data_IF_138505645591
#
_entry.id   IF_138505645591
#
_cell.length_a   1.000
_cell.length_b   1.000
_cell.length_c   1.000
_cell.angle_alpha   90.00
_cell.angle_beta   90.00
_cell.angle_gamma   90.00
#
_symmetry.space_group_name_H-M   'P 1'
#
loop_
_entity.id
_entity.type
_entity.pdbx_description
1 polymer ?
#
# COMPACT_ATOMS: atom_id res chain seq x y z
N UNK A 1 -27.19 1.36 -22.40
CA UNK A 1 -25.96 1.61 -21.95
C UNK A 1 -25.88 0.66 -21.22
N UNK A 2 -24.93 -0.40 -21.12
CA UNK A 2 -24.59 -0.90 -19.78
C UNK A 2 -24.02 -0.44 -18.80
N UNK A 3 -23.80 -0.64 -17.42
CA UNK A 3 -23.29 0.42 -16.64
C UNK A 3 -21.72 0.09 -16.47
N UNK A 4 -21.01 0.78 -16.04
CA UNK A 4 -19.38 0.88 -16.49
C UNK A 4 -18.71 -0.34 -15.88
N UNK A 5 -19.16 -1.05 -14.74
CA UNK A 5 -19.12 -2.06 -14.13
C UNK A 5 -19.14 -3.41 -15.14
N UNK A 6 -20.32 -3.25 -15.97
CA UNK A 6 -20.62 -4.58 -16.77
C UNK A 6 -19.87 -4.70 -17.82
N UNK A 7 -18.61 -3.40 -18.65
CA UNK A 7 -17.82 -3.23 -19.71
C UNK A 7 -16.39 -3.53 -19.37
N UNK A 8 -15.84 -3.60 -18.39
CA UNK A 8 -14.81 -3.33 -17.44
C UNK A 8 -14.52 -5.21 -17.13
N UNK A 9 -15.93 -6.37 -16.94
CA UNK A 9 -16.20 -6.82 -16.61
C UNK A 9 -16.05 -8.07 -17.78
N UNK A 10 -16.52 -7.82 -18.96
CA UNK A 10 -16.74 -8.02 -20.34
C UNK A 10 -15.37 -8.02 -20.95
N UNK A 11 -14.51 -6.99 -20.82
CA UNK A 11 -12.78 -6.93 -21.14
C UNK A 11 -12.66 -7.90 -20.75
N UNK A 12 -12.55 -8.36 -19.28
CA UNK A 12 -11.57 -8.60 -18.56
C UNK A 12 -11.95 -10.71 -18.89
N UNK A 13 -12.73 -10.56 -18.96
CA UNK A 13 -13.73 -11.71 -19.67
C UNK A 13 -13.37 -12.44 -21.16
N UNK A 14 -13.22 -11.45 -21.87
CA UNK A 14 -12.61 -11.33 -23.15
C UNK A 14 -11.37 -11.55 -23.15
N UNK A 15 -10.58 -11.13 -22.44
CA UNK A 15 -8.50 -11.46 -22.48
C UNK A 15 -8.56 -12.91 -22.02
N UNK A 16 -9.09 -13.02 -20.64
CA UNK A 16 -9.34 -14.47 -20.27
C UNK A 16 -9.36 -15.32 -21.16
N UNK A 17 -10.90 -15.02 -22.28
CA UNK A 17 -11.00 -16.13 -23.37
C UNK A 17 -10.13 -16.70 -24.46
N UNK A 18 -9.53 -15.30 -25.03
CA UNK A 18 -8.15 -15.30 -25.57
C UNK A 18 -6.90 -16.00 -25.02
N UNK A 19 -6.99 -15.66 -23.98
CA UNK A 19 -5.78 -16.23 -23.30
C UNK A 19 -5.84 -17.53 -23.24
N UNK A 20 -6.68 -18.54 -22.96
CA UNK A 20 -7.50 -19.67 -22.78
C UNK A 20 -7.35 -20.36 -23.79
N UNK A 21 -7.92 -20.07 -25.06
CA UNK A 21 -7.90 -20.30 -26.28
C UNK A 21 -6.34 -21.06 -26.68
N UNK A 22 -5.05 -19.89 -26.54
CA UNK A 22 -3.96 -19.91 -26.68
C UNK A 22 -3.57 -21.59 -26.69
N UNK A 23 -2.66 -22.44 -27.69
CA UNK A 23 -1.39 -23.58 -27.01
C UNK A 23 -1.33 -23.41 -25.61
N UNK A 24 -0.93 -24.60 -24.66
CA UNK A 24 -0.53 -24.31 -23.65
C UNK A 24 1.08 -23.74 -23.82
N UNK A 25 1.82 -24.21 -24.83
CA UNK A 25 2.94 -23.62 -24.97
C UNK A 25 3.36 -22.39 -25.21
N UNK A 26 2.21 -20.94 -25.84
CA UNK A 26 2.04 -20.25 -26.03
C UNK A 26 1.10 -19.60 -24.67
N UNK A 27 0.82 -20.40 -24.07
CA UNK A 27 0.38 -19.43 -22.73
C UNK A 27 1.66 -19.64 -21.93
N UNK A 28 2.33 -20.77 -21.41
CA UNK A 28 3.45 -20.40 -20.70
C UNK A 28 4.77 -19.35 -21.12
N UNK A 29 4.74 -19.55 -22.26
CA UNK A 29 5.60 -17.95 -22.95
C UNK A 29 5.14 -17.00 -22.47
N UNK A 30 4.13 -16.33 -22.81
CA UNK A 30 3.16 -15.31 -22.21
C UNK A 30 3.32 -15.17 -21.00
N UNK A 31 2.93 -16.15 -19.88
CA UNK A 31 3.56 -16.27 -18.75
C UNK A 31 4.82 -15.61 -18.04
N UNK A 32 5.65 -16.42 -18.96
CA UNK A 32 7.14 -15.92 -19.04
C UNK A 32 7.40 -14.16 -18.88
N UNK A 33 6.88 -13.97 -19.95
CA UNK A 33 7.33 -12.95 -20.40
C UNK A 33 6.71 -11.86 -19.62
N UNK A 34 4.93 -12.26 -19.58
CA UNK A 34 4.19 -11.10 -18.58
C UNK A 34 4.86 -10.98 -17.14
N UNK A 35 5.59 -11.85 -16.48
CA UNK A 35 6.20 -11.93 -15.03
C UNK A 35 7.70 -11.04 -15.58
N UNK A 36 8.27 -11.41 -16.62
CA UNK A 36 9.43 -10.21 -16.55
C UNK A 36 9.05 -8.70 -17.14
N UNK A 37 8.25 -8.45 -17.32
CA UNK A 37 7.85 -7.29 -18.00
C UNK A 37 7.32 -6.53 -16.86
N UNK A 38 6.51 -7.71 -15.64
CA UNK A 38 6.01 -6.87 -14.66
C UNK A 38 7.18 -6.58 -13.31
N UNK A 39 7.50 -7.48 -13.22
CA UNK A 39 9.21 -7.19 -12.36
C UNK A 39 9.78 -6.04 -12.64
N UNK A 40 9.95 -5.92 -14.48
CA UNK A 40 10.84 -5.03 -14.97
C UNK A 40 10.07 -3.64 -14.45
N UNK A 41 9.12 -3.37 -14.71
CA UNK A 41 8.03 -2.31 -13.97
C UNK A 41 8.08 -1.98 -12.92
N UNK A 42 8.14 -3.27 -11.78
CA UNK A 42 7.64 -2.91 -10.36
C UNK A 42 9.08 -2.30 -9.79
N UNK A 43 10.23 -2.53 -10.65
CA UNK A 43 11.72 -2.49 -10.52
C UNK A 43 12.05 -1.27 -11.01
N UNK A 44 11.47 -0.53 -11.47
CA UNK A 44 12.00 0.52 -12.12
C UNK A 44 13.52 0.17 -13.63
N UNK A 45 13.29 -0.84 -13.92
CA UNK A 45 14.82 -1.16 -14.68
C UNK A 45 14.42 -0.21 -15.90
N UNK A 46 16.20 0.14 -16.13
CA UNK A 46 16.17 1.28 -17.36
C UNK A 46 16.23 0.94 -18.25
N UNK A 47 16.35 -0.70 -18.49
CA UNK A 47 15.93 -0.96 -20.29
C UNK A 47 14.49 -2.65 -20.21
N UNK A 48 13.50 -2.22 -20.63
CA UNK A 48 12.62 -3.19 -20.63
C UNK A 48 12.66 -3.59 -21.84
N UNK A 49 12.25 -4.96 -22.09
CA UNK A 49 12.50 -5.86 -23.32
C UNK A 49 11.30 -7.21 -23.36
N UNK A 50 10.87 -7.37 -24.53
CA UNK A 50 9.82 -8.47 -24.22
C UNK A 50 9.68 -9.28 -26.09
N UNK A 51 9.27 -9.97 -26.14
CA UNK A 51 9.45 -11.12 -27.08
C UNK A 51 7.69 -11.23 -27.43
N UNK A 52 7.02 -11.01 -28.79
CA UNK A 52 6.00 -11.66 -29.15
C UNK A 52 6.25 -12.75 -29.53
N UNK A 53 5.15 -14.00 -29.10
CA UNK A 53 4.97 -15.31 -29.62
C UNK A 53 5.13 -15.56 -30.96
N UNK A 54 5.62 -16.67 -31.21
CA UNK A 54 6.02 -17.00 -33.08
C UNK A 54 4.78 -16.80 -33.90
N UNK A 55 3.63 -17.69 -33.16
CA UNK A 55 2.13 -17.61 -33.59
C UNK A 55 1.31 -17.60 -32.41
N UNK A 56 -0.13 -16.94 -32.69
CA UNK A 56 -1.20 -16.50 -31.79
C UNK A 56 -2.59 -17.47 -32.61
N UNK A 57 -3.14 -17.74 -31.33
CA UNK A 57 -4.55 -17.75 -31.82
C UNK A 57 -5.45 -16.90 -31.94
N UNK A 58 -5.84 -16.38 -33.13
CA UNK A 58 -6.45 -14.71 -33.48
C UNK A 58 -8.38 -15.11 -33.74
N UNK A 59 -8.60 -14.55 -32.48
CA UNK A 59 -10.12 -14.23 -32.78
C UNK A 59 -10.54 -16.25 -31.94
N UNK A 60 -11.00 -16.56 -30.93
CA UNK A 60 -11.39 -17.59 -30.40
C UNK A 60 -13.07 -17.20 -29.84
N UNK A 61 -14.25 -18.21 -30.39
CA UNK A 61 -15.46 -17.86 -30.03
C UNK A 61 -15.03 -18.94 -28.49
N UNK A 62 -15.79 -19.29 -27.65
CA UNK A 62 -15.35 -20.38 -26.72
C UNK A 62 -15.79 -21.69 -27.36
N UNK A 63 -16.58 -21.68 -28.90
CA UNK A 63 -17.40 -23.20 -29.41
C UNK A 63 -16.22 -22.97 -30.69
N UNK A 64 -15.31 -22.54 -31.04
CA UNK A 64 -14.11 -22.65 -31.99
C UNK A 64 -12.50 -22.51 -31.28
N UNK A 65 -11.78 -23.18 -32.05
CA UNK A 65 -10.46 -23.03 -31.66
C UNK A 65 -9.62 -21.91 -32.97
N UNK A 66 -9.47 -20.57 -32.35
CA UNK A 66 -9.05 -19.55 -32.87
C UNK A 66 -8.01 -20.12 -34.32
N UNK A 67 -7.66 -19.23 -35.08
CA UNK A 67 -7.11 -19.99 -36.10
C UNK A 67 -5.13 -19.19 -36.08
N UNK A 68 -4.44 -19.95 -35.50
CA UNK A 68 -3.12 -19.73 -35.76
C UNK A 68 -2.64 -19.30 -36.89
N UNK A 69 -2.43 -18.01 -36.38
CA UNK A 69 -1.63 -16.79 -37.13
C UNK A 69 -0.05 -16.76 -36.77
N UNK A 70 0.63 -16.72 -37.98
CA UNK A 70 1.84 -16.40 -37.67
C UNK A 70 2.16 -14.95 -37.21
N UNK A 71 2.92 -14.47 -36.34
CA UNK A 71 3.54 -13.01 -35.79
C UNK A 71 4.65 -12.76 -36.87
N UNK A 72 4.81 -11.76 -37.72
CA UNK A 72 5.65 -11.69 -38.51
C UNK A 72 6.89 -11.21 -37.59
N UNK A 73 8.23 -11.83 -38.23
CA UNK A 73 9.70 -11.81 -37.69
C UNK A 73 10.04 -10.38 -36.89
N UNK A 74 9.90 -9.76 -37.80
CA UNK A 74 10.06 -7.80 -37.47
C UNK A 74 9.20 -7.22 -36.73
N UNK A 75 8.02 -7.82 -35.80
CA UNK A 75 7.50 -7.48 -35.07
C UNK A 75 7.05 -7.95 -33.81
N UNK A 76 8.17 -9.34 -33.43
CA UNK A 76 9.07 -10.08 -32.23
C UNK A 76 9.06 -9.56 -31.18
N UNK A 77 10.34 -9.05 -31.33
CA UNK A 77 11.35 -8.09 -30.93
C UNK A 77 10.41 -7.04 -30.58
N UNK A 78 10.41 -6.29 -29.08
CA UNK A 78 9.80 -5.25 -28.72
C UNK A 78 10.41 -4.52 -27.40
N UNK A 79 11.09 -3.31 -27.14
CA UNK A 79 11.68 -2.47 -26.95
C UNK A 79 10.64 -1.89 -26.26
N UNK A 80 10.56 -1.81 -24.92
CA UNK A 80 9.39 -0.70 -24.55
C UNK A 80 10.06 0.48 -23.65
N UNK A 81 11.73 0.68 -23.15
CA UNK A 81 11.98 1.23 -22.42
C UNK A 81 13.77 0.99 -23.14
N UNK A 82 13.63 2.66 -23.56
CA UNK A 82 15.21 2.64 -24.49
C UNK A 82 16.03 4.13 -23.97
N UNK A 83 17.67 4.18 -24.25
CA UNK A 83 17.99 5.14 -23.83
C UNK A 83 17.66 6.03 -23.85
N UNK A 84 16.98 6.90 -25.10
CA UNK A 84 15.84 8.02 -25.03
C UNK A 84 15.13 8.24 -23.84
N UNK A 85 13.94 7.42 -23.38
CA UNK A 85 13.33 7.35 -22.30
C UNK A 85 14.18 7.91 -21.05
N UNK A 86 15.79 7.14 -20.96
CA UNK A 86 16.29 7.69 -19.43
C UNK A 86 16.87 8.89 -19.97
N UNK A 87 16.94 9.48 -20.74
CA UNK A 87 17.51 10.72 -21.03
C UNK A 87 16.36 11.87 -20.59
N UNK A 88 14.86 11.43 -20.93
CA UNK A 88 13.17 12.34 -20.84
C UNK A 88 13.15 11.94 -19.32
N UNK A 89 13.75 10.76 -18.61
CA UNK A 89 13.22 10.36 -17.09
C UNK A 89 11.61 10.06 -17.21
N UNK A 90 11.26 9.46 -19.03
CA UNK A 90 10.10 8.62 -18.83
C UNK A 90 9.66 7.42 -17.80
N UNK A 91 8.90 7.22 -17.17
CA UNK A 91 8.34 6.10 -16.12
C UNK A 91 8.32 5.34 -17.15
N UNK A 92 8.66 3.95 -16.68
CA UNK A 92 9.04 2.56 -17.42
C UNK A 92 7.42 2.20 -17.48
N UNK A 93 6.47 2.35 -17.09
CA UNK A 93 5.45 2.05 -16.74
C UNK A 93 4.62 2.42 -17.91
N UNK A 94 4.66 4.64 -17.71
CA UNK A 94 4.21 4.70 -19.08
C UNK A 94 4.89 4.58 -20.37
N UNK A 95 5.84 4.13 -20.29
CA UNK A 95 6.54 3.92 -21.66
C UNK A 95 6.06 2.71 -21.95
N UNK A 96 6.35 1.39 -21.54
CA UNK A 96 5.43 0.15 -21.72
C UNK A 96 3.96 0.11 -21.96
N UNK A 97 3.08 0.74 -21.31
CA UNK A 97 1.71 1.16 -21.71
C UNK A 97 1.84 1.71 -23.25
N UNK A 98 2.26 2.81 -23.52
CA UNK A 98 2.46 3.71 -25.00
C UNK A 98 2.78 2.51 -25.49
N UNK A 99 3.85 1.90 -25.27
CA UNK A 99 4.46 0.23 -26.53
C UNK A 99 3.74 -0.34 -26.25
N UNK A 100 2.53 -1.20 -25.62
CA UNK A 100 1.36 -2.33 -25.78
C UNK A 100 0.03 -1.65 -26.69
N UNK A 101 -0.01 0.27 -26.61
CA UNK A 101 -1.08 0.40 -27.35
C UNK A 101 -0.91 0.58 -28.63
N UNK A 102 0.40 0.96 -28.99
CA UNK A 102 0.96 0.81 -30.23
C UNK A 102 0.88 -0.37 -30.94
N UNK A 103 1.27 -1.46 -30.43
CA UNK A 103 0.86 -2.65 -30.72
C UNK A 103 -0.56 -3.33 -30.90
N UNK A 104 -1.26 -2.52 -30.39
CA UNK A 104 -2.95 -2.78 -30.39
C UNK A 104 -3.04 -2.09 -31.49
N UNK A 105 -2.64 -1.53 -32.44
CA UNK A 105 -2.93 -0.05 -33.26
C UNK A 105 -2.40 -0.75 -34.74
N UNK A 106 -1.95 -1.81 -34.56
CA UNK A 106 -1.66 -2.55 -35.54
C UNK A 106 -2.34 -2.96 -36.84
N UNK A 107 -2.38 -2.85 -38.04
CA UNK A 107 -2.85 -3.36 -38.89
C UNK A 107 -2.95 -4.95 -39.24
N UNK A 108 -1.96 -5.66 -38.33
CA UNK A 108 -2.06 -6.76 -38.50
C UNK A 108 -2.39 -7.70 -36.83
N UNK A 109 -3.52 -8.51 -37.27
CA UNK A 109 -4.28 -9.01 -36.20
C UNK A 109 -3.66 -9.51 -35.15
N UNK A 110 -2.82 -10.45 -35.41
CA UNK A 110 -1.42 -11.63 -35.07
C UNK A 110 -0.43 -10.96 -34.09
N UNK A 111 0.10 -9.20 -34.39
CA UNK A 111 0.40 -8.84 -33.40
C UNK A 111 -0.11 -8.03 -32.48
N UNK A 112 -1.71 -7.45 -33.07
CA UNK A 112 -2.29 -6.65 -32.05
C UNK A 112 -2.96 -7.78 -30.90
N UNK A 113 -3.47 -8.70 -31.27
CA UNK A 113 -3.67 -10.18 -30.18
C UNK A 113 -2.39 -10.45 -29.42
N UNK A 114 -1.36 -10.23 -30.13
CA UNK A 114 -0.27 -10.53 -29.08
C UNK A 114 0.32 -9.72 -27.96
N UNK A 115 -0.34 -8.28 -28.46
CA UNK A 115 0.35 -7.17 -27.54
C UNK A 115 -0.78 -7.07 -26.55
N UNK A 116 -2.19 -7.73 -26.71
CA UNK A 116 -3.30 -7.63 -25.46
C UNK A 116 -3.25 -9.10 -24.85
N UNK A 117 -2.24 -9.96 -25.45
CA UNK A 117 -1.95 -10.99 -24.43
C UNK A 117 -1.10 -11.11 -23.73
N UNK A 118 0.01 -10.05 -24.08
CA UNK A 118 1.09 -9.87 -23.20
C UNK A 118 0.59 -8.67 -22.09
N UNK A 119 -0.29 -7.86 -22.37
CA UNK A 119 -0.53 -6.82 -21.40
C UNK A 119 -1.45 -7.55 -20.18
N UNK A 120 -2.63 -8.44 -20.81
CA UNK A 120 -3.06 -9.47 -19.65
C UNK A 120 -1.92 -10.50 -18.92
N UNK A 121 -0.93 -10.54 -19.42
CA UNK A 121 -0.13 -11.68 -18.81
C UNK A 121 0.47 -11.13 -17.39
N UNK A 122 0.64 -9.99 -18.40
CA UNK A 122 1.77 -8.97 -16.94
C UNK A 122 1.26 -8.62 -15.80
N UNK A 123 -0.23 -8.04 -16.41
CA UNK A 123 -1.42 -7.55 -14.93
C UNK A 123 -1.83 -9.01 -14.23
N UNK A 124 -1.90 -9.87 -14.86
CA UNK A 124 -2.16 -11.15 -14.48
C UNK A 124 -1.08 -11.63 -13.10
N UNK A 125 -0.10 -11.45 -13.84
CA UNK A 125 1.74 -11.16 -12.90
C UNK A 125 1.56 -10.58 -11.61
N UNK A 126 1.06 -9.41 -12.05
CA UNK A 126 1.38 -8.39 -11.06
C UNK A 126 0.16 -8.61 -10.01
N UNK A 127 -0.79 -9.24 -10.33
CA UNK A 127 -2.03 -9.25 -9.33
C UNK A 127 -1.79 -10.87 -8.52
N UNK A 128 -1.62 -12.05 -9.49
CA UNK A 128 -2.05 -12.89 -8.98
C UNK A 128 -0.29 -14.11 -8.41
N UNK A 129 0.99 -13.75 -9.54
CA UNK A 129 1.94 -14.24 -8.73
C UNK A 129 2.98 -13.09 -8.09
N UNK A 130 2.94 -12.16 -7.95
CA UNK A 130 4.12 -11.21 -7.19
C UNK A 130 3.30 -10.75 -5.63
N UNK A 131 1.93 -10.88 -5.46
CA UNK A 131 1.47 -9.92 -4.24
C UNK A 131 1.24 -11.46 -3.89
N UNK A 132 1.60 -11.92 -1.96
CA UNK A 132 1.24 -12.84 -1.75
C UNK A 132 -0.62 -12.54 -1.92
N UNK A 133 -1.05 -13.82 -1.21
CA UNK A 133 -3.02 -14.14 -1.28
C UNK A 133 -3.80 -13.69 -0.09
N UNK A 134 -3.01 -13.36 0.75
CA UNK A 134 -3.78 -12.88 2.27
C UNK A 134 -4.70 -13.62 2.27
N UNK A 135 -5.20 -13.03 3.66
CA UNK A 135 -6.60 -13.78 4.62
C UNK A 135 -7.91 -12.97 3.60
N UNK A 136 -8.79 -13.61 3.93
CA UNK A 136 -10.32 -12.57 3.55
C UNK A 136 -10.46 -12.06 4.84
N UNK A 137 -10.30 -10.79 5.04
CA UNK A 137 -10.86 -10.00 6.13
C UNK A 137 -12.53 -9.01 5.75
N UNK A 138 -12.64 -8.61 6.62
CA UNK A 138 -14.11 -7.24 6.89
C UNK A 138 -12.99 -6.51 7.38
N UNK A 139 -13.53 -5.50 7.07
CA UNK A 139 -12.82 -4.28 7.69
C UNK A 139 -14.43 -3.37 7.88
N UNK A 140 -14.80 -2.70 9.32
CA UNK A 140 -15.62 -1.68 9.18
C UNK A 140 -14.79 -0.02 9.12
N UNK A 141 -15.16 0.53 9.02
CA UNK A 141 -14.94 2.19 8.85
C UNK A 141 -15.06 2.66 10.30
N UNK A 142 -14.37 3.70 11.14
CA UNK A 142 -14.67 4.56 12.13
C UNK A 142 -15.62 6.21 11.37
N UNK A 143 -16.06 6.65 12.51
CA UNK A 143 -16.95 7.66 11.66
C UNK A 143 -16.34 8.63 11.32
N UNK A 144 -16.36 8.91 10.01
CA UNK A 144 -15.47 10.10 9.16
C UNK A 144 -14.59 9.28 8.90
N UNK A 145 -14.53 8.24 8.67
CA UNK A 145 -13.13 7.64 7.43
C UNK A 145 -13.58 7.05 6.33
N UNK A 146 -13.05 7.66 5.26
CA UNK A 146 -13.26 7.01 3.49
C UNK A 146 -12.74 5.76 3.26
N UNK A 147 -11.70 5.08 4.20
CA UNK A 147 -10.80 3.43 4.19
C UNK A 147 -11.63 3.10 5.61
N UNK A 148 -12.26 2.01 5.11
CA UNK A 148 -12.50 0.84 6.38
C UNK A 148 -11.35 -0.12 6.64
N UNK A 149 -10.95 0.19 7.83
CA UNK A 149 -9.38 -0.55 8.43
C UNK A 149 -9.69 -1.15 9.73
N UNK A 150 -10.80 -0.93 10.42
CA UNK A 150 -11.04 -1.83 12.05
C UNK A 150 -11.37 -3.13 11.15
N UNK A 151 -10.58 -4.33 11.47
CA UNK A 151 -11.02 -5.47 11.51
C UNK A 151 -12.16 -5.51 12.25
N UNK A 152 -13.34 -6.69 11.81
CA UNK A 152 -14.46 -6.74 12.13
C UNK A 152 -13.80 -8.41 13.04
N UNK A 153 -14.17 -8.48 14.34
CA UNK A 153 -13.29 -10.04 14.78
C UNK A 153 -14.80 -10.66 14.43
N UNK A 154 -14.60 -12.23 14.10
CA UNK A 154 -15.72 -13.16 13.94
C UNK A 154 -14.84 -13.79 14.95
N UNK A 155 -16.29 -14.13 15.75
CA UNK A 155 -16.43 -14.79 17.02
C UNK A 155 -16.21 -16.19 16.85
N UNK A 156 -15.45 -16.53 15.26
CA UNK A 156 -15.44 -18.26 15.58
C UNK A 156 -14.03 -18.83 14.81
N UNK A 157 -13.11 -18.54 15.03
CA UNK A 157 -11.73 -19.44 14.63
C UNK A 157 -11.27 -19.32 16.04
N UNK A 158 -11.53 -20.97 16.52
CA UNK A 158 -10.89 -21.87 17.14
C UNK A 158 -9.41 -21.33 17.59
N UNK A 159 -9.16 -21.37 18.70
CA UNK A 159 -7.18 -20.88 19.11
C UNK A 159 -7.21 -22.74 19.11
N UNK A 160 -6.99 -23.05 17.77
CA UNK A 160 -6.38 -24.15 17.10
C UNK A 160 -5.01 -23.78 16.57
N UNK A 161 -4.21 -23.84 17.92
CA UNK A 161 -2.83 -24.48 17.73
C UNK A 161 -2.37 -25.43 16.52
N UNK A 162 -1.70 -25.64 15.61
CA UNK A 162 -1.41 -26.53 14.67
C UNK A 162 -1.50 -26.28 13.03
N UNK A 163 -0.09 -25.74 12.39
CA UNK A 163 0.36 -25.83 11.91
C UNK A 163 -1.16 -25.45 10.08
N UNK A 164 -1.63 -24.68 9.88
CA UNK A 164 -2.14 -24.54 8.90
C UNK A 164 -0.94 -24.90 7.35
N UNK A 165 -1.64 -25.37 6.46
CA UNK A 165 -0.86 -25.62 5.53
C UNK A 165 -0.74 -24.23 4.55
N UNK A 166 -1.20 -23.70 5.17
CA UNK A 166 -1.13 -22.07 4.02
C UNK A 166 -0.64 -21.36 4.68
N UNK A 167 0.12 -21.25 6.00
CA UNK A 167 0.88 -20.38 6.67
C UNK A 167 2.38 -20.29 6.46
N UNK A 168 3.01 -22.09 5.38
CA UNK A 168 4.45 -21.45 5.44
C UNK A 168 4.52 -21.03 3.95
N UNK A 169 4.73 -19.98 3.51
CA UNK A 169 5.29 -19.78 2.33
C UNK A 169 6.75 -20.18 2.26
N UNK A 170 7.00 -21.11 1.75
CA UNK A 170 8.43 -21.49 1.22
C UNK A 170 8.77 -20.69 -0.07
N UNK A 171 9.68 -19.89 0.77
CA UNK A 171 10.66 -19.02 -0.93
C UNK A 171 11.27 -19.96 -1.34
N UNK A 172 10.52 -20.83 -2.86
CA UNK A 172 11.18 -21.57 -3.55
C UNK A 172 12.47 -20.19 -4.42
N UNK A 173 13.42 -20.42 -3.61
CA UNK A 173 14.81 -19.18 -4.03
C UNK A 173 15.84 -19.45 -3.10
N UNK A 174 16.58 -19.64 -3.73
CA UNK A 174 17.83 -19.89 -3.00
C UNK A 174 18.22 -19.29 -1.38
N UNK A 175 18.34 -19.96 -0.35
CA UNK A 175 18.91 -19.07 0.81
C UNK A 175 19.91 -18.06 1.00
N UNK A 176 19.34 -16.64 0.61
CA UNK A 176 20.63 -15.33 0.42
C UNK A 176 20.79 -15.43 1.79
N UNK A 177 22.39 -15.60 2.70
CA UNK A 177 22.91 -15.35 3.77
C UNK A 177 22.66 -14.49 4.42
N UNK A 178 21.55 -14.34 5.11
CA UNK A 178 21.82 -13.03 6.23
C UNK A 178 20.39 -12.54 6.69
N UNK A 179 18.81 -13.26 6.15
CA UNK A 179 17.76 -12.95 6.50
C UNK A 179 17.59 -14.06 7.19
N UNK A 180 17.49 -14.02 8.84
CA UNK A 180 16.67 -14.42 9.86
C UNK A 180 15.04 -14.76 9.63
N UNK A 181 15.25 -16.16 9.30
CA UNK A 181 13.55 -16.51 9.47
C UNK A 181 12.68 -15.75 10.60
N UNK A 182 12.20 -14.97 10.06
CA UNK A 182 11.50 -13.99 11.05
C UNK A 182 10.03 -14.55 12.01
N UNK A 183 10.56 -15.63 12.82
CA UNK A 183 9.70 -16.11 13.15
C UNK A 183 8.59 -14.91 14.24
N UNK A 184 8.17 -14.39 13.96
CA UNK A 184 7.49 -13.37 14.91
C UNK A 184 6.48 -14.34 15.94
N UNK A 185 6.44 -14.24 17.24
CA UNK A 185 5.33 -14.85 18.12
C UNK A 185 4.19 -14.10 17.34
N UNK A 186 3.35 -15.26 16.84
CA UNK A 186 1.87 -15.14 16.30
C UNK A 186 1.02 -14.76 17.34
N UNK A 187 0.71 -13.31 17.53
CA UNK A 187 -0.58 -12.90 18.36
C UNK A 187 -1.67 -13.28 18.15
N UNK A 188 -2.73 -13.32 18.95
CA UNK A 188 -4.08 -13.51 18.11
C UNK A 188 -4.87 -12.08 17.47
N UNK A 189 -4.31 -11.22 17.81
CA UNK A 189 -4.56 -9.80 17.26
C UNK A 189 -4.14 -9.53 15.93
N UNK A 190 -3.23 -10.36 15.44
CA UNK A 190 -2.59 -10.29 14.10
C UNK A 190 -3.85 -11.48 12.86
N UNK A 191 -4.30 -12.12 13.56
CA UNK A 191 -4.60 -13.59 13.08
C UNK A 191 -6.27 -12.22 12.09
N UNK A 192 -6.71 -11.40 12.57
CA UNK A 192 -8.08 -9.84 12.21
C UNK A 192 -7.44 -9.21 11.22
N UNK A 193 -5.90 -9.87 10.59
CA UNK A 193 -5.77 -8.31 9.44
C UNK A 193 -5.42 -9.97 8.20
N UNK A 194 -5.37 -9.24 7.17
CA UNK A 194 -5.02 -9.58 5.47
C UNK A 194 -3.41 -10.52 5.16
N UNK A 195 -2.41 -9.79 6.08
CA UNK A 195 -1.50 -10.45 6.06
C UNK A 195 -1.13 -10.38 7.63
N UNK A 196 -1.14 -10.95 8.64
CA UNK A 196 -1.08 -11.31 9.84
C UNK A 196 0.44 -11.68 10.27
N UNK A 197 1.83 -11.29 9.18
CA UNK A 197 2.96 -11.55 9.49
C UNK A 197 3.47 -10.28 9.16
N UNK A 198 2.63 -8.91 8.99
CA UNK A 198 2.86 -7.34 8.54
C UNK A 198 2.33 -6.64 9.80
N UNK A 199 1.48 -7.33 10.90
CA UNK A 199 1.00 -6.81 11.90
C UNK A 199 2.26 -6.27 12.78
N UNK A 200 2.58 -5.01 13.16
CA UNK A 200 3.22 -4.58 14.13
C UNK A 200 2.66 -4.02 15.43
N UNK A 201 1.36 -3.86 15.12
CA UNK A 201 0.57 -2.95 16.81
C UNK A 201 -0.56 -3.64 16.99
N UNK A 202 -0.99 -4.29 18.17
CA UNK A 202 -2.36 -4.56 18.23
C UNK A 202 -3.44 -3.36 18.71
N UNK A 203 -4.35 -3.53 19.35
CA UNK A 203 -5.52 -2.88 19.46
C UNK A 203 -5.39 -1.77 20.33
N UNK A 204 -4.52 -1.72 21.03
CA UNK A 204 -3.55 -0.74 22.23
C UNK A 204 -2.53 -0.04 21.72
N UNK A 205 -2.36 -0.13 20.10
CA UNK A 205 -0.90 0.64 19.57
C UNK A 205 -0.02 0.12 20.71
N UNK A 206 -0.26 -1.25 20.93
CA UNK A 206 1.36 -1.90 21.86
C UNK A 206 2.67 -2.48 20.48
N UNK A 207 4.01 -2.03 20.53
CA UNK A 207 4.57 -2.71 19.41
C UNK A 207 4.59 -4.21 19.99
N UNK A 208 4.13 -5.09 18.79
CA UNK A 208 4.21 -6.65 18.60
C UNK A 208 5.70 -7.15 17.97
N UNK A 209 6.71 -6.00 17.05
CA UNK A 209 7.57 -6.48 16.42
C UNK A 209 8.57 -6.10 17.68
N UNK A 210 10.11 -6.36 16.99
CA UNK A 210 11.23 -6.52 17.96
C UNK A 210 11.97 -4.70 17.64
N UNK A 211 11.46 -3.76 17.28
CA UNK A 211 11.87 -2.57 17.22
C UNK A 211 10.56 -1.64 16.09
N UNK A 212 10.62 -0.68 15.98
CA UNK A 212 10.19 0.83 15.17
C UNK A 212 10.32 0.60 14.09
N UNK A 213 11.58 0.73 13.46
CA UNK A 213 12.61 0.13 12.10
C UNK A 213 11.63 -0.84 11.71
N UNK A 214 11.35 -1.82 12.24
CA UNK A 214 10.65 -2.70 11.64
C UNK A 214 9.28 -3.00 11.50
N UNK A 215 8.25 -1.96 11.97
CA UNK A 215 7.30 -1.32 11.93
C UNK A 215 6.82 -0.56 10.75
N UNK A 216 8.03 0.59 10.68
CA UNK A 216 8.45 1.04 9.41
C UNK A 216 8.39 0.49 8.46
N UNK A 217 9.16 -1.00 8.42
CA UNK A 217 9.34 -1.52 6.99
C UNK A 217 8.32 -2.41 6.77
N UNK A 218 7.33 -3.05 7.66
CA UNK A 218 6.25 -3.52 7.48
C UNK A 218 5.06 -2.47 6.74
N UNK A 219 5.16 -1.12 7.76
CA UNK A 219 4.17 0.17 6.51
C UNK A 219 4.59 -0.36 5.17
N UNK A 220 5.93 0.31 4.65
CA UNK A 220 6.66 0.33 3.41
C UNK A 220 6.42 -0.71 2.70
N UNK A 221 6.44 -1.92 3.31
CA UNK A 221 5.97 -3.18 2.85
C UNK A 221 4.68 -3.41 2.00
N UNK A 222 3.56 -2.61 3.01
CA UNK A 222 2.20 -2.45 2.62
C UNK A 222 2.05 -1.61 1.31
N UNK A 223 2.59 -0.64 1.50
CA UNK A 223 2.91 0.56 0.71
C UNK A 223 2.97 -0.08 -0.74
N UNK A 224 4.29 -0.49 -0.69
CA UNK A 224 5.19 -1.72 -1.69
C UNK A 224 3.72 -1.75 -2.63
N UNK A 225 3.42 -3.22 -1.81
CA UNK A 225 2.28 -3.94 -2.28
C UNK A 225 0.92 -2.99 -2.84
N UNK A 226 0.60 -2.26 -2.63
CA UNK A 226 -0.43 -0.96 -2.59
C UNK A 226 -0.08 -0.30 -4.05
N UNK A 227 1.08 0.02 -3.92
CA UNK A 227 1.61 0.30 -5.50
C UNK A 227 2.02 -0.44 -6.79
N UNK A 228 2.35 -1.58 -6.30
CA UNK A 228 2.09 -2.90 -7.18
C UNK A 228 0.25 -3.26 -7.93
N UNK A 229 -0.58 -2.82 -7.14
CA UNK A 229 -2.30 -2.88 -7.37
C UNK A 229 -1.86 -1.65 -8.45
N UNK A 230 -2.07 -0.89 -7.98
CA UNK A 230 -2.30 0.25 -8.53
C UNK A 230 -1.15 0.79 -9.96
N UNK A 231 -0.21 0.20 -10.36
CA UNK A 231 0.94 -0.21 -11.43
C UNK A 231 -0.58 -1.18 -12.68
N UNK A 232 -0.94 -2.15 -11.76
CA UNK A 232 -1.81 -2.52 -12.93
C UNK A 232 -2.74 -2.23 -13.30
N UNK A 233 -3.83 -1.72 -12.40
CA UNK A 233 -4.95 -0.82 -13.12
C UNK A 233 -4.75 0.29 -13.63
N UNK A 234 -3.19 0.71 -14.05
CA UNK A 234 -2.94 2.11 -14.43
C UNK A 234 -2.68 1.31 -16.02
N UNK A 235 -1.68 -0.32 -15.82
CA UNK A 235 -1.60 -0.96 -17.44
C UNK A 235 -2.87 -1.14 -18.09
N UNK A 236 -3.87 -1.46 -17.52
CA UNK A 236 -5.13 -2.09 -18.03
C UNK A 236 -6.31 -1.76 -16.60
N UNK A 237 -7.03 -1.41 -17.04
CA UNK A 237 -8.49 -0.35 -16.22
C UNK A 237 -9.25 -2.05 -15.87
N UNK A 238 -9.54 -2.72 -16.99
CA UNK A 238 -10.35 -3.79 -16.78
C UNK A 238 -9.97 -4.90 -15.46
N UNK A 239 -8.81 -4.91 -15.25
CA UNK A 239 -8.37 -5.51 -13.74
C UNK A 239 -9.62 -5.41 -12.40
N UNK A 240 -9.48 -3.68 -12.59
CA UNK A 240 -10.86 -3.36 -11.32
C UNK A 240 -11.64 -4.85 -11.76
N UNK A 241 -12.55 -5.55 -12.46
CA UNK A 241 -12.83 -6.23 -12.31
C UNK A 241 -12.81 -7.71 -12.24
N UNK A 242 -11.27 -7.70 -11.46
CA UNK A 242 -10.81 -9.22 -11.63
C UNK A 242 -10.88 -9.16 -9.58
N UNK A 243 -11.84 -10.54 -9.45
CA UNK A 243 -12.21 -10.60 -7.86
C UNK A 243 -11.22 -10.57 -6.71
N UNK A 244 -9.71 -11.29 -7.23
CA UNK A 244 -8.71 -11.31 -6.81
C UNK A 244 -8.08 -9.79 -6.24
N UNK A 245 -8.07 -9.18 -7.46
CA UNK A 245 -7.32 -7.77 -7.32
C UNK A 245 -8.05 -7.17 -6.07
N UNK A 246 -9.69 -7.13 -6.30
CA UNK A 246 -10.41 -6.18 -5.04
C UNK A 246 -10.09 -7.09 -4.20
N UNK A 247 -10.37 -8.35 -4.05
CA UNK A 247 -9.82 -8.76 -2.28
C UNK A 247 -8.31 -8.34 -1.78
N UNK A 248 -7.41 -8.47 -2.92
CA UNK A 248 -6.03 -7.75 -2.08
C UNK A 248 -5.91 -6.23 -2.19
N UNK A 249 -6.69 -5.50 -3.07
CA UNK A 249 -7.19 -4.35 -2.68
C UNK A 249 -7.47 -3.89 -1.39
N UNK A 250 -8.93 -4.39 -1.31
CA UNK A 250 -9.42 -3.82 0.18
C UNK A 250 -8.52 -4.83 1.11
N UNK A 251 -8.25 -6.00 1.42
CA UNK A 251 -7.40 -6.55 2.66
C UNK A 251 -6.50 -5.49 2.90
N UNK A 252 -5.42 -5.41 1.65
CA UNK A 252 -4.34 -4.79 2.59
C UNK A 252 -4.77 -3.28 2.59
N UNK A 253 -5.00 -2.02 2.01
CA UNK A 253 -5.55 -1.15 2.52
C UNK A 253 -6.01 -0.88 3.89
N UNK A 254 -7.07 -1.58 4.05
CA UNK A 254 -7.43 -1.30 5.40
C UNK A 254 -6.57 -1.90 6.87
N UNK A 255 -5.27 -2.85 6.58
CA UNK A 255 -4.57 -3.02 6.91
C UNK A 255 -3.38 -2.06 7.00
N UNK A 256 -3.11 -1.36 6.13
CA UNK A 256 -2.02 -0.26 5.57
C UNK A 256 -2.95 1.35 6.15
N UNK A 257 -3.66 1.00 6.25
CA UNK A 257 -4.19 2.56 6.83
C UNK A 257 -4.35 2.24 8.78
N UNK A 258 -4.49 1.21 9.02
CA UNK A 258 -4.92 0.31 10.69
C UNK A 258 -3.36 0.69 11.35
N UNK A 259 -2.44 0.11 10.58
CA UNK A 259 -0.68 0.07 11.44
C UNK A 259 0.19 0.81 10.69
N UNK A 260 -0.38 1.95 9.67
CA UNK A 260 -0.04 3.24 9.87
C UNK A 260 0.03 4.17 10.94
N UNK A 261 -1.62 4.59 10.83
CA UNK A 261 -1.83 5.28 12.00
C UNK A 261 -1.77 4.92 13.43
N UNK A 262 -1.23 3.19 13.30
CA UNK A 262 -1.31 2.63 14.82
C UNK A 262 0.81 3.26 15.08
N UNK A 263 1.22 3.38 14.04
CA UNK A 263 2.76 3.16 14.14
C UNK A 263 2.72 4.84 14.55
N UNK A 264 2.06 5.88 13.85
CA UNK A 264 1.78 7.72 14.00
C UNK A 264 1.38 7.59 15.56
N UNK A 265 0.38 7.24 16.38
CA UNK A 265 0.11 7.05 17.42
C UNK A 265 1.32 6.84 18.63
N UNK A 266 2.25 5.40 18.48
CA UNK A 266 3.17 4.95 18.93
C UNK A 266 4.00 5.76 19.31
N UNK A 267 4.66 6.83 18.21
CA UNK A 267 5.60 7.43 17.76
C UNK A 267 5.48 8.66 18.54
N UNK A 268 4.05 9.28 18.82
CA UNK A 268 3.43 10.36 19.04
C UNK A 268 3.67 10.35 20.85
N UNK A 269 3.50 9.03 21.35
CA UNK A 269 3.52 8.65 22.79
C UNK A 269 4.98 8.94 22.97
N UNK A 270 5.92 8.17 22.23
CA UNK A 270 7.21 8.28 22.71
C UNK A 270 8.08 9.63 22.63
N UNK A 271 7.31 10.76 21.78
CA UNK A 271 7.58 12.12 21.94
C UNK A 271 7.02 12.95 23.08
N UNK A 272 5.53 12.22 23.22
CA UNK A 272 5.07 12.75 24.80
C UNK A 272 5.87 12.64 25.69
N UNK A 273 6.49 11.01 26.20
CA UNK A 273 7.08 10.17 27.38
C UNK A 273 8.65 11.15 27.43
N UNK A 274 8.95 11.46 26.11
CA UNK A 274 10.32 12.27 25.85
C UNK A 274 10.30 13.50 26.59
N UNK A 275 9.25 14.77 26.48
CA UNK A 275 9.12 15.64 26.50
C UNK A 275 8.73 15.87 28.26
N UNK A 276 8.00 14.56 28.37
CA UNK A 276 7.88 14.43 30.21
C UNK A 276 9.44 14.31 30.55
N UNK A 277 10.26 13.41 30.44
CA UNK A 277 11.31 13.67 30.88
C UNK A 277 11.97 14.40 30.95
N UNK A 278 12.27 15.01 29.81
CA UNK A 278 13.23 16.28 29.45
C UNK A 278 12.74 17.12 30.41
N UNK A 279 11.31 17.38 30.68
CA UNK A 279 11.22 18.49 31.69
C UNK A 279 10.96 18.28 33.33
N UNK A 280 11.21 17.04 33.28
CA UNK A 280 11.38 16.43 34.77
C UNK A 280 13.31 16.70 35.10
N UNK A 281 14.12 16.48 34.12
CA UNK A 281 15.75 17.17 34.04
C UNK A 281 15.46 18.52 33.84
N UNK A 282 15.07 19.70 33.48
CA UNK A 282 14.87 20.89 33.61
C UNK A 282 15.60 21.50 32.13
N UNK A 283 16.00 20.13 31.09
CA UNK A 283 16.16 20.39 29.96
C UNK A 283 15.46 20.50 28.77
N UNK A 284 14.23 21.97 28.89
CA UNK A 284 13.54 22.33 27.91
C UNK A 284 13.43 23.87 28.01
N UNK A 285 14.45 24.29 28.74
CA UNK A 285 14.37 25.57 29.04
C UNK A 285 15.24 26.40 28.17
N UNK A 286 14.64 25.94 26.95
CA UNK A 286 15.71 26.61 25.57
C UNK A 286 14.74 26.68 24.39
N UNK A 287 13.75 26.76 24.53
CA UNK A 287 12.72 26.00 23.17
C UNK A 287 12.41 24.73 23.21
N UNK A 288 10.98 24.86 22.11
CA UNK A 288 10.36 23.09 22.03
C UNK A 288 9.96 23.34 20.74
N UNK A 289 10.17 22.69 20.11
CA UNK A 289 9.62 22.39 18.58
C UNK A 289 9.49 21.17 18.08
N UNK A 290 8.06 20.56 17.72
CA UNK A 290 7.60 18.97 17.35
C UNK A 290 7.63 19.25 15.75
N UNK A 291 7.78 17.79 15.69
CA UNK A 291 7.62 17.24 14.39
C UNK A 291 7.21 15.75 14.51
N UNK A 292 5.26 15.89 14.20
CA UNK A 292 4.29 14.83 14.88
C UNK A 292 4.33 14.23 13.54
N UNK A 293 4.18 13.10 13.00
CA UNK A 293 4.06 12.19 12.70
C UNK A 293 2.35 11.68 12.13
N UNK A 294 2.11 11.78 11.18
CA UNK A 294 0.33 11.47 10.74
C UNK A 294 0.23 10.25 10.09
N UNK A 295 -0.54 9.39 9.57
CA UNK A 295 -0.40 8.92 8.25
C UNK A 295 -1.71 9.92 7.50
N UNK A 296 -1.23 9.62 6.21
CA UNK A 296 -2.01 10.81 5.40
C UNK A 296 -2.71 9.36 4.28
N UNK A 297 -4.07 9.35 4.58
CA UNK A 297 -4.98 8.16 4.32
C UNK A 297 -5.11 8.11 2.44
N UNK A 298 -5.18 9.89 2.15
CA UNK A 298 -5.34 9.76 0.73
C UNK A 298 -4.08 9.33 0.19
N UNK A 299 -2.70 9.74 0.04
CA UNK A 299 -1.19 9.46 -0.47
C UNK A 299 -0.68 7.82 0.11
N UNK A 300 -1.76 7.51 1.41
CA UNK A 300 -1.24 6.50 1.94
C UNK A 300 0.08 6.20 2.47
N UNK A 301 0.95 7.58 3.00
CA UNK A 301 2.26 7.59 3.72
C UNK A 301 1.98 8.41 4.81
N UNK A 302 3.43 7.89 5.82
CA UNK A 302 3.28 8.73 6.94
C UNK A 302 4.33 10.38 6.72
N UNK A 303 3.48 11.67 6.86
CA UNK A 303 4.18 12.71 6.80
C UNK A 303 4.16 13.06 8.18
N UNK A 304 4.73 14.32 8.12
CA UNK A 304 4.88 15.35 9.23
C UNK A 304 4.25 16.07 9.50
N UNK A 305 4.42 16.89 10.86
CA UNK A 305 3.37 18.32 10.71
C UNK A 305 4.38 19.30 12.14
N UNK A 306 4.81 20.16 11.25
CA UNK A 306 5.69 20.81 12.45
C UNK A 306 5.00 21.96 12.99
N UNK A 307 5.68 22.34 14.29
CA UNK A 307 4.93 23.18 14.65
C UNK A 307 5.81 23.93 16.52
N UNK A 308 5.66 24.95 16.48
CA UNK A 308 6.60 25.15 17.77
C UNK A 308 5.48 25.43 18.92
N UNK A 309 6.15 24.81 19.71
CA UNK A 309 5.34 24.92 20.95
C UNK A 309 6.01 25.98 21.86
N UNK A 310 7.73 25.67 22.44
CA UNK A 310 8.14 27.86 22.68
C UNK A 310 9.15 27.58 22.08
N UNK A 311 9.05 28.91 21.58
CA UNK A 311 10.16 29.55 20.52
C UNK A 311 11.54 29.61 21.29
N UNK A 312 12.45 29.53 20.22
CA UNK A 312 14.18 29.61 20.68
C UNK A 312 14.03 30.57 21.86
N UNK A 313 14.82 30.32 23.22
CA UNK A 313 14.63 31.18 24.37
C UNK A 313 15.19 30.74 25.56
N UNK A 314 14.94 31.56 26.68
CA UNK A 314 14.97 31.47 28.20
C UNK A 314 13.67 31.33 28.59
N UNK A 315 12.93 30.71 28.10
CA UNK A 315 11.54 30.20 28.79
C UNK A 315 11.36 29.01 29.15
N UNK A 316 10.98 29.53 30.59
CA UNK A 316 10.72 27.91 31.08
C UNK A 316 9.85 26.97 31.00
N UNK A 317 9.94 25.65 30.44
CA UNK A 317 8.56 24.89 30.16
C UNK A 317 7.53 24.37 31.02
N UNK A 318 6.67 25.13 30.65
CA UNK A 318 5.27 24.60 31.95
C UNK A 318 4.29 23.65 30.50
N UNK A 319 3.73 22.98 31.13
CA UNK A 319 2.58 21.93 30.51
C UNK A 319 1.73 22.68 29.71
N UNK A 320 1.23 24.06 30.35
CA UNK A 320 0.49 24.85 29.29
C UNK A 320 0.41 25.26 28.00
N UNK A 321 1.83 25.11 27.65
CA UNK A 321 2.19 25.35 26.39
C UNK A 321 2.28 24.71 25.66
N UNK A 322 2.54 23.38 25.98
CA UNK A 322 2.02 22.12 25.10
C UNK A 322 0.73 21.83 24.34
N UNK A 323 -0.59 22.15 25.78
CA UNK A 323 -1.47 22.18 25.96
C UNK A 323 -2.43 23.34 24.31
N UNK A 324 -1.76 24.27 24.75
CA UNK A 324 -1.61 25.62 23.75
C UNK A 324 -1.40 25.41 22.45
N UNK A 325 -0.10 25.23 22.11
CA UNK A 325 0.48 24.31 20.77
C UNK A 325 -0.40 23.43 20.14
N UNK A 326 -0.54 22.48 20.57
CA UNK A 326 -1.80 21.17 20.31
C UNK A 326 -3.04 22.02 19.91
N UNK A 327 -4.16 22.78 20.52
CA UNK A 327 -5.08 23.34 20.43
C UNK A 327 -5.10 24.42 19.33
N UNK A 328 -3.68 25.39 19.44
CA UNK A 328 -3.65 26.35 18.10
C UNK A 328 -3.49 25.25 16.52
N UNK A 329 -2.75 24.49 16.91
CA UNK A 329 -2.62 23.75 15.64
C UNK A 329 -4.13 22.46 15.33
N UNK A 330 -4.51 22.10 16.13
CA UNK A 330 -5.56 21.27 15.67
C UNK A 330 -6.71 22.06 15.15
N UNK A 331 -7.13 23.92 15.59
CA UNK A 331 -7.96 24.73 15.08
C UNK A 331 -7.16 24.86 13.46
N UNK A 332 -6.01 24.84 13.27
CA UNK A 332 -5.19 25.27 11.82
C UNK A 332 -5.81 23.51 11.12
N UNK A 333 -5.47 22.73 11.23
CA UNK A 333 -5.92 20.89 10.71
C UNK A 333 -7.90 21.22 11.01
N UNK A 334 -8.37 21.45 11.77
CA UNK A 334 -9.94 21.16 11.24
C UNK A 334 -10.33 22.04 10.18
N UNK A 335 -9.55 23.33 9.98
CA UNK A 335 -9.84 24.15 8.92
C UNK A 335 -8.95 23.87 7.40
N UNK A 336 -8.34 22.91 7.16
CA UNK A 336 -7.22 22.45 6.10
C UNK A 336 -8.11 21.59 5.19
N UNK A 337 -8.82 22.85 4.23
CA UNK A 337 -9.39 22.03 3.24
C UNK A 337 -8.45 21.30 2.54
N UNK A 338 -7.03 20.86 2.39
CA UNK A 338 -6.35 19.87 1.68
C UNK A 338 -6.38 18.42 2.07
N UNK A 339 -6.50 18.25 3.27
CA UNK A 339 -6.49 16.80 4.25
C UNK A 339 -8.26 16.09 3.69
N UNK A 340 -8.42 15.24 3.72
CA UNK A 340 -9.44 14.26 3.42
C UNK A 340 -9.92 14.26 5.04
N UNK A 341 -11.47 13.86 4.47
CA UNK A 341 -11.69 13.86 6.35
C UNK A 341 -11.19 12.79 7.34
N UNK A 342 -11.19 12.05 6.94
CA UNK A 342 -9.93 10.84 7.66
C UNK A 342 -9.04 10.97 8.48
N UNK A 343 -7.87 11.88 7.37
CA UNK A 343 -6.63 11.73 7.38
C UNK A 343 -7.03 13.06 8.49
N UNK A 344 -7.78 14.21 8.24
CA UNK A 344 -8.14 15.10 9.29
C UNK A 344 -8.34 14.51 10.66
N UNK A 345 -9.54 13.48 10.68
CA UNK A 345 -9.64 13.06 11.68
C UNK A 345 -8.39 12.57 12.89
N UNK A 346 -7.93 11.56 11.73
CA UNK A 346 -6.56 10.98 12.81
C UNK A 346 -5.66 12.12 13.11
N UNK A 347 -5.72 13.10 12.58
CA UNK A 347 -4.95 13.60 12.57
C UNK A 347 -4.97 14.82 14.05
N UNK A 348 -6.36 15.37 14.15
CA UNK A 348 -6.71 15.42 15.62
C UNK A 348 -6.85 14.47 16.59
N UNK A 349 -7.16 13.44 16.38
CA UNK A 349 -6.75 12.76 17.40
C UNK A 349 -5.46 12.73 18.01
N UNK A 350 -4.44 12.99 16.92
CA UNK A 350 -3.24 12.75 17.84
C UNK A 350 -2.55 14.03 18.50
N UNK A 351 -3.17 15.05 18.07
CA UNK A 351 -3.00 16.42 18.35
C UNK A 351 -3.73 16.19 19.98
N UNK A 352 -4.93 15.69 19.94
CA UNK A 352 -5.74 15.77 21.20
C UNK A 352 -4.74 14.44 21.97
N UNK A 353 -3.97 13.54 21.60
CA UNK A 353 -3.41 12.66 22.45
C UNK A 353 -2.20 13.71 23.21
N UNK A 354 -1.95 14.29 22.39
CA UNK A 354 -0.76 15.62 23.02
C UNK A 354 -1.32 16.34 23.86
N UNK A 355 -2.19 16.74 23.65
CA UNK A 355 -2.69 17.53 24.94
C UNK A 355 -3.43 17.02 25.97
N UNK A 356 -4.01 15.74 26.05
CA UNK A 356 -4.42 15.30 27.21
C UNK A 356 -3.16 14.88 28.07
N UNK A 357 -2.36 14.47 27.21
CA UNK A 357 -1.25 14.37 28.13
C UNK A 357 -0.14 15.10 28.98
N UNK A 358 -0.63 16.39 28.72
CA UNK A 358 -0.05 17.42 29.53
C UNK A 358 -1.85 18.27 30.37
N UNK A 359 -2.24 17.91 30.77
CA UNK A 359 -3.56 18.05 31.43
C UNK A 359 -3.26 18.05 32.55
N UNK A 360 -3.40 18.81 33.75
CA UNK A 360 -3.37 18.70 35.01
C UNK A 360 -4.61 17.53 35.38
N UNK A 361 -3.57 16.40 36.50
CA UNK A 361 -4.92 15.87 37.32
C UNK A 361 -5.84 16.23 37.82
N UNK A 362 -7.31 15.96 37.32
CA UNK A 362 -8.32 16.12 37.69
C UNK A 362 -8.68 16.36 39.15
N UNK A 363 -8.50 17.57 39.84
CA UNK A 363 -8.52 18.26 41.29
C UNK A 363 -7.13 19.00 41.42
N UNK A 364 -6.16 19.67 40.45
CA UNK A 364 -5.05 20.17 40.74
C UNK A 364 -6.15 21.80 40.22
N UNK A 365 -6.73 22.40 41.19
CA UNK A 365 -6.82 23.63 40.70
C UNK A 365 -5.67 24.62 40.47
N UNK A 366 -5.31 25.43 39.67
CA UNK A 366 -4.47 26.71 39.59
C UNK A 366 -4.03 27.19 40.87
N UNK A 367 -2.99 28.01 41.65
CA UNK A 367 -2.90 28.62 42.63
C UNK A 367 -3.64 29.41 42.23
N UNK A 368 -4.33 30.01 43.01
CA UNK A 368 -5.10 31.75 42.70
C UNK A 368 -3.73 32.71 43.11
N UNK A 369 -3.03 33.33 42.12
CA UNK A 369 -2.09 34.37 42.55
C UNK A 369 -2.91 35.25 42.87
N UNK A 370 -3.03 35.22 44.14
CA UNK A 370 -3.18 36.89 45.25
C UNK A 370 -3.09 38.24 44.31
N UNK A 371 -3.25 39.04 43.71
CA UNK A 371 -2.38 39.88 43.23
C UNK A 371 -2.03 40.70 44.60
N UNK A 372 -0.61 41.50 44.66
CA UNK A 372 0.02 41.95 45.72
C UNK A 372 0.13 43.50 45.19
#
# INVERSE_FOLDING_TARGET
MAPPAGHLSQELEQQEAILRAQPRAIQIFLEAQGRQLAQGIVDHLPNLRFTLPDQVAVQSSVEMPGELQRVPAEAREQMAVGLMDRLTKAEPRAAVRQRLLELEQSSDRAVTTSGRLILHATVSSMVHTMLPAGRTVNYRAAEGDSIPSIPVSRELEPESAITAATDAIAEEGKPEEGRGALLVPYVPAARRFFLPQWVAFDDEDRLLVGSVGEAEAHVASMQRYVGVLHAAVSLAPYVVADPEYQRKRYGMLGQLVNQGRALCRFTTREIIATIQARSTSGDLNRGLSLSLPYFDDQDLEIRTRDFVVIPAGRIMFIPAFAIRAAREEAVKVAQDTRLDPSTRAHLLHILLMLEEAFQPPAGASAPVVSPR
#
